data_IF_777128827537
#
_entry.id   IF_777128827537
#
_cell.length_a   1.000
_cell.length_b   1.000
_cell.length_c   1.000
_cell.angle_alpha   90.00
_cell.angle_beta   90.00
_cell.angle_gamma   90.00
#
_symmetry.space_group_name_H-M   'P 1'
#
loop_
_entity.id
_entity.type
_entity.pdbx_description
1 polymer ?
#
# COMPACT_ATOMS: atom_id res chain seq x y z
N UNK A 1 9.21 -4.83 -25.59
CA UNK A 1 9.35 -5.24 -24.18
C UNK A 1 9.56 -4.51 -22.80
N UNK A 2 8.68 -3.57 -22.46
CA UNK A 2 8.75 -2.45 -21.59
C UNK A 2 8.80 -3.52 -19.88
N UNK A 3 10.08 -2.94 -18.77
CA UNK A 3 9.75 -3.57 -17.74
C UNK A 3 9.99 -3.03 -16.85
N UNK A 4 8.62 -2.29 -15.67
CA UNK A 4 8.71 -1.72 -14.57
C UNK A 4 8.43 -2.22 -13.27
N UNK A 5 8.95 -1.46 -12.59
CA UNK A 5 8.91 -1.93 -11.17
C UNK A 5 8.10 -0.99 -10.08
N UNK A 6 7.37 -1.85 -8.89
CA UNK A 6 6.75 -0.55 -8.20
C UNK A 6 7.25 -1.44 -6.61
N UNK A 7 7.62 -0.84 -5.57
CA UNK A 7 7.64 -0.97 -4.12
C UNK A 7 6.33 -1.40 -3.23
N UNK A 8 5.31 -0.93 -3.94
CA UNK A 8 4.30 -0.99 -3.04
C UNK A 8 2.98 -1.33 -4.29
N UNK A 9 1.88 -0.94 -3.36
CA UNK A 9 0.65 -1.75 -4.35
C UNK A 9 -0.02 -0.07 -5.06
N UNK A 10 0.81 0.89 -4.63
CA UNK A 10 0.03 2.31 -5.22
C UNK A 10 0.86 2.17 -6.30
N UNK A 11 1.77 1.48 -6.68
CA UNK A 11 2.03 1.18 -8.35
C UNK A 11 2.24 2.69 -8.80
N UNK A 12 3.37 3.51 -7.92
CA UNK A 12 3.83 4.77 -8.89
C UNK A 12 4.76 4.56 -10.00
N UNK A 13 3.86 4.72 -11.12
CA UNK A 13 4.68 5.07 -12.60
C UNK A 13 4.06 3.90 -13.50
N UNK A 14 4.27 2.95 -14.39
CA UNK A 14 3.60 2.29 -15.32
C UNK A 14 3.30 1.11 -15.20
N UNK A 15 3.54 0.32 -13.77
CA UNK A 15 3.85 -1.15 -13.50
C UNK A 15 2.65 -1.87 -14.07
N UNK A 16 1.90 -0.77 -13.97
CA UNK A 16 0.18 -1.13 -14.52
C UNK A 16 -0.57 -1.23 -16.38
N UNK A 17 0.81 -0.76 -16.59
CA UNK A 17 0.87 -1.11 -18.55
C UNK A 17 1.77 -1.88 -18.73
N UNK A 18 2.92 -2.00 -18.13
CA UNK A 18 4.25 -2.75 -18.68
C UNK A 18 4.05 -4.11 -19.14
N UNK A 19 4.28 -4.85 -20.30
CA UNK A 19 4.60 -6.06 -20.58
C UNK A 19 5.16 -6.81 -19.33
N UNK A 20 5.70 -6.59 -18.47
CA UNK A 20 6.44 -7.35 -17.59
C UNK A 20 6.14 -6.39 -16.50
N UNK A 21 5.69 -7.05 -15.24
CA UNK A 21 5.43 -5.66 -14.30
C UNK A 21 6.25 -6.67 -12.68
N UNK A 22 7.18 -5.95 -12.26
CA UNK A 22 7.40 -6.71 -10.51
C UNK A 22 6.66 -5.50 -9.32
N UNK A 23 6.00 -6.16 -8.73
CA UNK A 23 5.56 -5.38 -7.40
C UNK A 23 5.82 -6.81 -6.21
N UNK A 24 6.09 -5.13 -5.26
CA UNK A 24 6.56 -5.77 -3.95
C UNK A 24 4.77 -5.94 -3.11
N UNK A 25 4.48 -6.81 -2.53
CA UNK A 25 3.79 -7.05 -1.97
C UNK A 25 3.58 -7.23 -0.47
N UNK A 26 2.55 -6.89 0.45
CA UNK A 26 2.82 -7.67 1.88
C UNK A 26 1.74 -8.38 1.73
N UNK A 27 2.36 -9.41 2.71
CA UNK A 27 1.38 -11.05 2.94
C UNK A 27 1.19 -11.08 4.87
N UNK A 28 1.12 -9.54 5.68
CA UNK A 28 0.76 -10.02 6.45
C UNK A 28 -0.12 -8.77 7.33
N UNK A 29 -0.84 -8.85 8.17
CA UNK A 29 -1.67 -7.32 8.10
C UNK A 29 -0.66 -6.42 9.02
N UNK A 30 -1.10 -5.36 9.23
CA UNK A 30 -0.54 -4.29 10.19
C UNK A 30 -0.40 -4.83 11.60
N UNK A 31 0.26 -4.51 12.29
CA UNK A 31 1.09 -4.18 13.94
C UNK A 31 0.17 -3.38 14.29
N UNK A 32 -0.56 -2.96 15.25
CA UNK A 32 -1.97 -1.78 16.04
C UNK A 32 -1.08 -1.70 17.02
N UNK A 33 -0.63 -0.52 17.19
CA UNK A 33 0.15 0.52 18.54
C UNK A 33 -1.45 1.51 18.70
N UNK A 34 -1.80 0.65 19.93
CA UNK A 34 -2.58 0.97 20.83
C UNK A 34 -2.49 2.40 21.81
N UNK A 35 -1.00 2.85 21.81
CA UNK A 35 -1.37 3.83 22.67
C UNK A 35 -0.99 4.86 21.46
N UNK A 36 -0.86 5.00 20.86
CA UNK A 36 -0.64 6.13 19.60
C UNK A 36 -1.77 6.57 18.60
N UNK A 37 -2.43 5.34 18.20
CA UNK A 37 -3.68 5.23 17.42
C UNK A 37 -4.66 6.05 17.31
N UNK A 38 -5.07 6.68 18.60
CA UNK A 38 -5.67 7.60 19.15
C UNK A 38 -4.99 9.11 19.16
N UNK A 39 -4.33 9.53 18.94
CA UNK A 39 -3.47 10.27 19.40
C UNK A 39 -3.06 10.93 17.74
N UNK A 40 -2.61 9.92 16.77
CA UNK A 40 -1.67 10.29 15.68
C UNK A 40 -2.76 10.23 14.42
N UNK A 41 -3.98 8.63 14.97
CA UNK A 41 -4.55 9.20 13.02
C UNK A 41 -6.37 9.59 13.70
N UNK A 42 -7.03 10.00 12.62
CA UNK A 42 -8.35 10.30 13.00
C UNK A 42 -8.59 8.16 12.37
N UNK A 43 -9.30 8.25 13.49
CA UNK A 43 -10.09 6.85 13.18
C UNK A 43 -10.72 6.60 12.10
N UNK A 44 -12.10 7.39 11.64
CA UNK A 44 -12.93 7.72 10.68
C UNK A 44 -11.96 7.31 9.30
N UNK A 45 -10.84 8.49 9.28
CA UNK A 45 -10.31 7.59 7.83
C UNK A 45 -9.33 6.72 7.84
N UNK A 46 -8.97 6.10 8.87
CA UNK A 46 -8.30 5.22 8.72
C UNK A 46 -9.16 3.50 8.48
N UNK A 47 -10.49 3.76 8.98
CA UNK A 47 -11.54 2.64 8.59
C UNK A 47 -11.89 2.95 6.84
N UNK A 48 -12.22 4.06 6.64
CA UNK A 48 -12.42 4.17 5.05
C UNK A 48 -11.76 4.06 3.70
N UNK A 49 -9.81 4.28 4.30
CA UNK A 49 -9.08 3.65 3.91
C UNK A 49 -8.66 2.18 3.40
N UNK A 50 -9.62 1.62 4.34
CA UNK A 50 -9.42 0.04 3.86
C UNK A 50 -10.69 -0.26 2.55
N UNK A 51 -9.95 -0.67 1.42
CA UNK A 51 -10.59 -0.83 0.34
C UNK A 51 -12.04 -2.30 0.39
#
# INVERSE_FOLDING_TARGET
VRVSMACCLNMCGAVHCSDIAMLGYHRKPPIIDHEYISKLCEIPLAIAACP
#
